data_IF_751306416220
#
_entry.id   IF_751306416220
#
_cell.length_a   1.000
_cell.length_b   1.000
_cell.length_c   1.000
_cell.angle_alpha   90.00
_cell.angle_beta   90.00
_cell.angle_gamma   90.00
#
_symmetry.space_group_name_H-M   'P 1'
#
loop_
_entity.id
_entity.type
_entity.pdbx_description
1 polymer ?
#
# COMPACT_ATOMS: atom_id res chain seq x y z
N UNK A 1 -3.31 -12.31 -9.79
CA UNK A 1 -2.14 -11.76 -10.10
C UNK A 1 -1.28 -12.39 -9.92
N UNK A 2 -0.41 -13.11 -11.14
CA UNK A 2 0.90 -13.65 -11.34
C UNK A 2 2.03 -12.66 -11.15
N UNK A 3 2.56 -12.27 -10.22
CA UNK A 3 3.50 -11.82 -9.70
C UNK A 3 3.25 -10.51 -9.24
N UNK A 4 2.84 -9.69 -8.26
CA UNK A 4 2.53 -8.20 -8.16
C UNK A 4 3.95 -7.55 -7.46
N UNK A 5 5.14 -8.15 -7.18
CA UNK A 5 5.99 -6.94 -6.69
C UNK A 5 6.69 -6.95 -8.12
N UNK A 6 6.91 -7.78 -9.25
CA UNK A 6 7.05 -7.53 -10.83
C UNK A 6 6.50 -6.33 -11.26
N UNK A 7 4.78 -6.24 -10.91
CA UNK A 7 4.09 -5.61 -12.02
C UNK A 7 3.85 -4.02 -10.89
N UNK A 8 3.98 -4.34 -9.96
CA UNK A 8 4.76 -3.30 -8.58
C UNK A 8 6.20 -2.42 -9.49
N UNK A 9 7.55 -2.98 -9.60
CA UNK A 9 8.41 -2.29 -10.08
C UNK A 9 8.12 -2.00 -11.59
N UNK A 10 7.28 -2.23 -12.33
CA UNK A 10 7.01 -1.66 -13.93
C UNK A 10 6.38 -0.98 -13.83
N UNK A 11 5.84 -0.53 -12.54
CA UNK A 11 4.72 0.58 -12.21
C UNK A 11 3.38 0.14 -12.80
N UNK A 12 3.12 -1.06 -13.06
CA UNK A 12 1.85 -1.61 -14.27
C UNK A 12 0.49 -2.33 -12.74
N UNK A 13 1.12 -2.55 -11.52
CA UNK A 13 0.40 -3.38 -10.41
C UNK A 13 -1.47 -2.66 -10.74
N UNK A 14 -1.60 -1.48 -10.95
CA UNK A 14 -3.22 -0.99 -10.94
C UNK A 14 -3.35 -1.16 -12.13
N UNK A 15 -2.68 -1.57 -13.56
CA UNK A 15 -3.46 -1.83 -14.70
C UNK A 15 -3.66 -3.05 -15.45
N UNK A 16 -5.23 -3.15 -15.95
CA UNK A 16 -5.51 -3.90 -16.41
C UNK A 16 -6.75 -4.28 -15.19
N UNK A 17 -6.78 -3.82 -14.06
CA UNK A 17 -7.80 -3.96 -13.44
C UNK A 17 -8.78 -3.54 -13.59
N UNK A 18 -10.49 -4.28 -12.93
CA UNK A 18 -11.86 -3.30 -13.18
C UNK A 18 -11.38 -2.21 -11.96
N UNK A 19 -12.23 -1.06 -12.25
CA UNK A 19 -12.46 0.31 -11.71
C UNK A 19 -12.79 -0.39 -10.04
N UNK A 20 -13.69 -0.84 -9.75
CA UNK A 20 -13.83 -1.03 -8.51
C UNK A 20 -12.47 -1.60 -7.46
N UNK A 21 -12.02 -2.66 -8.02
CA UNK A 21 -10.56 -2.98 -7.06
C UNK A 21 -9.27 -1.94 -7.26
N UNK A 22 -9.67 -0.94 -7.97
CA UNK A 22 -8.06 0.58 -8.18
C UNK A 22 -8.98 1.22 -6.95
N UNK A 23 -10.20 1.50 -7.05
CA UNK A 23 -10.58 2.25 -5.86
C UNK A 23 -9.93 1.54 -4.45
N UNK A 24 -10.50 0.58 -4.21
CA UNK A 24 -10.57 -0.22 -3.47
C UNK A 24 -8.95 -0.35 -2.81
N UNK A 25 -7.93 -0.50 -3.52
CA UNK A 25 -6.46 -0.74 -3.74
C UNK A 25 -6.39 0.72 -3.20
N UNK A 26 -6.50 2.26 -3.45
CA UNK A 26 -5.99 3.46 -3.43
C UNK A 26 -6.81 3.99 -1.86
N UNK A 27 -7.94 3.27 -1.82
CA UNK A 27 -8.32 3.40 -0.42
C UNK A 27 -7.87 2.66 0.71
N UNK A 28 -7.15 1.48 0.30
CA UNK A 28 -6.60 0.91 2.01
C UNK A 28 -5.13 0.90 1.64
N UNK A 29 -4.40 1.84 0.33
CA UNK A 29 -3.05 2.52 0.50
C UNK A 29 -2.79 3.43 1.35
N UNK A 30 -3.96 4.60 1.54
CA UNK A 30 -4.31 5.56 1.94
C UNK A 30 -4.86 5.28 3.75
N UNK A 31 -5.24 3.96 3.66
CA UNK A 31 -5.74 3.76 5.30
C UNK A 31 -4.68 3.20 5.85
N UNK A 32 -4.12 2.25 5.25
CA UNK A 32 -2.77 1.74 5.30
C UNK A 32 -1.80 2.69 6.12
N UNK A 33 -1.74 3.33 4.83
CA UNK A 33 -0.42 4.32 5.20
C UNK A 33 -0.90 5.14 6.32
N UNK A 34 -1.86 5.86 6.98
CA UNK A 34 -2.43 6.14 8.35
C UNK A 34 -1.91 5.43 9.37
N UNK A 35 -2.24 4.35 9.23
CA UNK A 35 -2.06 3.49 10.93
C UNK A 35 -0.64 3.14 10.33
N UNK A 36 0.16 3.14 9.54
CA UNK A 36 1.28 2.73 9.80
C UNK A 36 2.37 4.23 10.10
N UNK A 37 1.62 5.25 9.80
CA UNK A 37 2.54 6.55 10.48
C UNK A 37 2.06 6.73 11.83
N UNK A 38 0.99 6.75 12.76
CA UNK A 38 0.65 6.49 13.95
C UNK A 38 0.95 5.49 14.59
N UNK A 39 1.55 4.19 14.59
CA UNK A 39 2.27 3.12 15.29
C UNK A 39 3.70 3.22 14.99
N UNK A 40 4.16 3.54 13.82
CA UNK A 40 5.70 3.46 13.66
C UNK A 40 6.34 4.96 13.80
N UNK A 41 5.86 5.97 13.17
CA UNK A 41 6.24 7.37 13.94
C UNK A 41 5.79 8.01 14.55
N UNK A 42 5.03 7.41 15.30
CA UNK A 42 4.10 8.54 16.47
C UNK A 42 3.55 9.73 15.82
N UNK A 43 3.64 10.00 15.02
CA UNK A 43 3.05 11.40 14.23
C UNK A 43 1.47 10.80 13.64
N UNK A 44 0.95 11.87 13.34
CA UNK A 44 -0.21 11.73 13.19
C UNK A 44 -0.74 13.15 12.47
N UNK A 45 -1.07 12.42 10.50
CA UNK A 45 -1.53 13.14 9.44
C UNK A 45 -2.95 14.20 9.86
N UNK A 46 -2.52 15.84 10.03
CA UNK A 46 -3.54 16.55 10.69
C UNK A 46 -5.07 16.19 10.00
N UNK A 47 -4.95 15.81 8.62
CA UNK A 47 -6.46 15.30 8.41
C UNK A 47 -6.71 13.65 8.17
N UNK A 48 -6.11 13.45 8.64
CA UNK A 48 -6.39 11.71 8.87
C UNK A 48 -7.71 11.46 10.40
N UNK A 49 -8.44 10.26 10.32
CA UNK A 49 -8.57 9.96 11.64
C UNK A 49 -8.03 9.88 12.56
N UNK A 50 -6.61 9.86 13.10
CA UNK A 50 -5.84 9.55 13.92
C UNK A 50 -6.07 11.07 14.80
N UNK A 51 -6.30 12.23 13.88
CA UNK A 51 -5.78 13.71 14.39
C UNK A 51 -7.04 13.96 15.37
N UNK A 52 -8.46 13.27 15.14
CA UNK A 52 -9.70 13.54 15.80
C UNK A 52 -10.54 14.51 14.76
N UNK A 53 -10.20 14.42 13.84
CA UNK A 53 -11.01 15.04 12.75
C UNK A 53 -12.33 14.40 12.67
N UNK A 54 -13.77 14.51 12.50
CA UNK A 54 -14.80 14.38 12.10
C UNK A 54 -14.50 12.96 10.50
N UNK A 55 -13.53 13.66 10.02
CA UNK A 55 -13.55 12.49 8.56
C UNK A 55 -12.34 12.66 8.39
N UNK A 56 -12.20 11.77 7.96
CA UNK A 56 -10.25 11.56 6.84
C UNK A 56 -10.56 11.46 5.18
N UNK A 57 -11.85 12.27 4.60
CA UNK A 57 -11.81 12.44 3.32
C UNK A 57 -10.83 13.19 2.47
N UNK A 58 -10.77 14.72 3.54
CA UNK A 58 -9.67 15.43 3.06
C UNK A 58 -8.47 15.36 3.23
N UNK A 59 -8.18 14.25 3.90
CA UNK A 59 -6.53 13.63 3.81
C UNK A 59 -6.58 12.59 2.72
N UNK A 60 -7.86 11.80 2.58
CA UNK A 60 -7.66 11.44 1.38
C UNK A 60 -7.92 11.97 -0.37
N UNK A 61 -8.44 13.26 -0.03
CA UNK A 61 -8.54 13.73 -1.39
C UNK A 61 -6.96 14.40 -1.62
N UNK A 62 -6.79 14.74 -0.75
CA UNK A 62 -4.98 15.08 -1.13
C UNK A 62 -4.50 14.13 -1.61
N UNK A 63 -4.48 12.69 -0.91
CA UNK A 63 -3.96 11.45 -1.27
C UNK A 63 -3.96 11.15 -2.65
N UNK A 64 -5.54 11.64 -3.54
CA UNK A 64 -5.61 10.89 -4.88
C UNK A 64 -4.81 11.91 -5.84
N UNK A 65 -4.59 13.27 -5.26
CA UNK A 65 -4.06 14.69 -6.09
C UNK A 65 -2.26 14.08 -5.84
N UNK A 66 -1.96 13.51 -5.16
CA UNK A 66 -0.67 13.17 -5.00
C UNK A 66 -0.23 11.84 -6.22
N UNK A 67 -1.19 10.71 -6.32
CA UNK A 67 -2.05 9.76 -6.93
C UNK A 67 -1.89 10.46 -8.62
N UNK A 68 -2.98 11.26 -9.05
CA UNK A 68 -3.04 11.91 -9.83
C UNK A 68 -1.59 12.25 -10.78
N UNK A 69 -0.78 12.71 -9.92
CA UNK A 69 0.57 13.40 -10.07
C UNK A 69 1.64 12.51 -10.68
N UNK A 70 1.03 10.84 -10.46
CA UNK A 70 1.88 9.32 -10.84
C UNK A 70 1.15 9.14 -12.02
N UNK A 71 1.03 9.58 -13.11
CA UNK A 71 -0.10 9.37 -14.09
C UNK A 71 0.58 7.29 -14.72
N UNK A 72 1.77 7.69 -14.63
CA UNK A 72 2.10 6.30 -14.63
C UNK A 72 1.37 4.96 -14.02
N UNK A 73 1.46 4.95 -13.07
CA UNK A 73 0.96 4.14 -11.90
C UNK A 73 -0.58 3.65 -12.68
N UNK A 74 -1.09 4.97 -13.13
CA UNK A 74 -2.89 4.80 -13.26
C UNK A 74 -3.10 4.03 -14.44
N UNK A 75 -4.03 3.32 -14.58
CA UNK A 75 -4.82 2.62 -15.61
C UNK A 75 -5.24 4.13 -16.72
N UNK A 76 -5.41 3.69 -17.75
CA UNK A 76 -5.61 4.37 -19.28
C UNK A 76 -7.25 5.28 -18.68
N UNK A 77 -7.72 4.47 -18.21
CA UNK A 77 -9.12 4.75 -18.21
C UNK A 77 -9.38 5.92 -16.74
N UNK A 78 -8.58 6.02 -15.69
CA UNK A 78 -8.63 7.16 -14.91
C UNK A 78 -8.72 8.14 -15.26
N UNK A 79 -9.97 9.06 -14.80
CA UNK A 79 -10.00 10.45 -14.50
C UNK A 79 -10.42 10.85 -13.84
N UNK A 80 -10.64 12.55 -13.65
CA UNK A 80 -11.48 13.05 -12.80
C UNK A 80 -12.77 12.90 -12.30
N UNK A 81 -13.20 12.46 -13.14
CA UNK A 81 -14.72 11.59 -13.00
C UNK A 81 -14.50 10.34 -12.09
N UNK A 82 -13.63 9.31 -12.33
CA UNK A 82 -13.33 8.49 -11.48
C UNK A 82 -12.30 8.72 -10.15
N UNK A 83 -11.53 9.77 -9.63
CA UNK A 83 -11.19 10.23 -8.66
C UNK A 83 -12.07 10.15 -7.77
N UNK A 84 -13.76 11.18 -8.49
CA UNK A 84 -14.61 11.48 -7.70
C UNK A 84 -15.72 9.98 -7.57
N UNK A 85 -15.45 9.37 -8.17
CA UNK A 85 -16.67 7.91 -7.89
C UNK A 85 -15.59 6.81 -6.76
N UNK A 86 -14.53 6.93 -6.77
CA UNK A 86 -13.56 7.03 -5.79
C UNK A 86 -13.64 7.73 -3.92
N UNK A 87 -13.75 8.63 -4.31
CA UNK A 87 -14.30 9.76 -2.87
C UNK A 87 -15.08 9.23 -2.89
N UNK A 88 -16.38 8.83 -3.26
CA UNK A 88 -17.97 8.84 -3.36
C UNK A 88 -17.95 6.69 -2.43
N UNK A 89 -17.27 5.95 -3.03
CA UNK A 89 -16.58 4.60 -2.15
C UNK A 89 -16.21 4.50 -0.61
N UNK A 90 -15.21 5.89 -0.60
CA UNK A 90 -14.37 6.10 0.27
C UNK A 90 -15.10 6.29 1.72
N UNK A 91 -15.71 7.23 1.23
CA UNK A 91 -17.14 7.98 2.08
C UNK A 91 -18.67 7.01 2.66
N UNK A 92 -18.97 5.92 1.86
CA UNK A 92 -19.84 5.31 1.95
C UNK A 92 -19.86 4.63 3.62
N UNK A 93 -20.87 4.27 4.40
CA UNK A 93 -21.40 4.11 5.86
C UNK A 93 -21.36 2.61 5.71
N UNK A 94 -21.99 1.80 4.93
CA UNK A 94 -21.73 0.72 4.56
C UNK A 94 -21.01 -0.03 4.02
N UNK A 95 -19.53 0.12 3.99
CA UNK A 95 -18.38 -0.63 2.70
C UNK A 95 -17.11 -0.64 3.85
N UNK A 96 -16.42 -1.77 3.60
CA UNK A 96 -15.14 -2.31 4.05
C UNK A 96 -14.10 -0.91 4.22
N UNK A 97 -14.11 -0.39 2.85
CA UNK A 97 -13.60 0.44 2.37
C UNK A 97 -13.82 2.27 2.79
N UNK A 98 -14.53 2.37 3.91
CA UNK A 98 -14.24 3.82 4.52
C UNK A 98 -13.01 4.48 5.22
N UNK A 99 -12.91 5.19 4.73
CA UNK A 99 -11.15 5.88 5.34
C UNK A 99 -11.93 6.98 6.72
N UNK A 100 -13.14 6.55 7.31
CA UNK A 100 -13.40 7.17 8.63
C UNK A 100 -12.95 6.30 9.23
N UNK A 101 -12.80 4.78 9.00
CA UNK A 101 -12.70 3.41 9.98
C UNK A 101 -11.05 3.50 9.70
N UNK A 102 -10.09 3.07 10.58
CA UNK A 102 -9.01 2.56 10.91
C UNK A 102 -9.04 1.25 10.36
N UNK A 103 -7.81 0.50 9.71
CA UNK A 103 -7.66 -0.26 9.54
C UNK A 103 -6.81 -1.35 9.81
N UNK A 104 -6.55 -2.28 10.09
CA UNK A 104 -5.26 -3.24 10.80
C UNK A 104 -4.47 -3.85 9.50
N UNK A 105 -3.66 -4.30 9.78
CA UNK A 105 -2.62 -5.35 8.95
C UNK A 105 -3.43 -6.59 8.60
N UNK A 106 -4.27 -7.23 9.85
CA UNK A 106 -5.16 -8.48 9.54
C UNK A 106 -6.58 -8.23 9.26
N UNK A 107 -7.06 -7.04 8.71
CA UNK A 107 -8.22 -7.11 7.96
C UNK A 107 -7.84 -6.36 6.29
N UNK A 108 -6.94 -6.13 5.94
CA UNK A 108 -6.07 -6.15 4.66
C UNK A 108 -6.02 -7.82 4.53
N UNK A 109 -5.22 -8.67 5.20
CA UNK A 109 -4.74 -9.92 4.72
C UNK A 109 -6.29 -10.77 4.97
N UNK A 110 -7.06 -10.32 5.42
CA UNK A 110 -8.64 -11.23 5.70
C UNK A 110 -9.48 -10.61 4.35
N UNK A 111 -9.72 -8.94 4.13
CA UNK A 111 -10.14 -8.68 2.85
C UNK A 111 -9.38 -9.29 1.28
N UNK A 112 -8.62 -9.30 1.46
CA UNK A 112 -7.61 -10.01 0.08
C UNK A 112 -7.23 -11.38 0.00
N UNK A 113 -7.50 -12.03 1.03
CA UNK A 113 -6.52 -13.58 1.16
C UNK A 113 -5.24 -13.52 1.00
N UNK A 114 -4.37 -12.69 1.09
CA UNK A 114 -3.35 -12.54 0.40
C UNK A 114 -2.16 -11.87 1.53
N UNK A 115 -1.50 -12.87 2.40
CA UNK A 115 -0.42 -12.62 3.28
C UNK A 115 0.60 -11.31 2.64
N UNK A 116 0.95 -11.43 1.29
CA UNK A 116 1.98 -10.15 1.62
C UNK A 116 1.16 -8.71 0.60
N UNK A 117 -0.21 -8.80 1.24
CA UNK A 117 -1.27 -7.42 0.12
C UNK A 117 -0.75 -6.25 0.83
N UNK A 118 -0.09 -6.67 2.41
CA UNK A 118 -0.21 -5.22 3.32
C UNK A 118 1.25 -4.72 2.64
N UNK A 119 2.07 -5.11 2.57
CA UNK A 119 3.38 -5.06 1.74
C UNK A 119 3.51 -4.64 0.92
N UNK A 120 2.10 -5.03 -0.29
CA UNK A 120 2.23 -4.90 -1.66
C UNK A 120 1.50 -2.88 -1.35
N UNK A 121 0.85 -3.12 -0.88
CA UNK A 121 0.07 -0.96 -0.84
C UNK A 121 0.85 -0.70 -0.30
N UNK A 122 1.95 -1.27 0.63
CA UNK A 122 2.99 -0.23 1.05
C UNK A 122 4.16 -0.06 0.10
N UNK A 123 4.01 -0.82 -0.99
CA UNK A 123 5.40 -0.70 -1.63
C UNK A 123 4.56 0.67 -3.06
N UNK A 124 3.39 0.04 -3.46
CA UNK A 124 2.40 1.63 -4.18
C UNK A 124 2.20 2.70 -3.09
N UNK A 125 2.24 2.89 -1.99
CA UNK A 125 2.44 3.72 -1.10
C UNK A 125 3.75 4.69 -1.59
N UNK A 126 4.63 3.62 -1.26
CA UNK A 126 5.75 4.75 -1.70
C UNK A 126 5.97 5.15 -2.97
N UNK A 127 5.16 4.64 -3.75
CA UNK A 127 5.71 5.05 -5.39
C UNK A 127 4.84 6.17 -5.63
N UNK A 128 3.55 6.64 -4.39
CA UNK A 128 2.74 7.49 -4.67
C UNK A 128 3.36 8.70 -3.97
N UNK A 129 3.78 8.49 -2.51
CA UNK A 129 4.30 9.15 -1.50
C UNK A 129 5.73 10.01 -1.93
N UNK A 130 6.72 8.89 -2.49
CA UNK A 130 8.18 9.24 -2.83
C UNK A 130 8.96 8.67 -1.18
N UNK A 131 8.52 8.18 -0.48
CA UNK A 131 8.69 7.47 0.77
C UNK A 131 7.77 6.18 1.53
N UNK A 132 8.68 5.60 1.66
CA UNK A 132 8.33 4.02 2.80
C UNK A 132 7.80 4.96 4.13
N UNK A 133 6.73 4.11 4.68
CA UNK A 133 6.98 4.49 6.35
C UNK A 133 8.15 4.77 6.93
N UNK A 134 8.19 4.95 7.99
CA UNK A 134 9.46 5.50 8.94
C UNK A 134 10.42 5.58 8.03
N UNK A 135 10.78 6.47 7.10
CA UNK A 135 11.54 6.69 6.21
C UNK A 135 12.67 5.66 5.51
N UNK A 136 12.12 4.39 5.66
CA UNK A 136 12.59 3.19 5.36
C UNK A 136 12.52 2.97 3.86
N UNK A 137 13.69 2.52 2.91
CA UNK A 137 13.56 2.80 1.64
C UNK A 137 13.14 1.34 0.93
N UNK A 138 12.03 1.20 0.19
CA UNK A 138 11.76 -0.28 -0.13
C UNK A 138 12.07 -0.95 -1.30
N UNK A 139 13.62 -0.16 -1.71
CA UNK A 139 13.85 -1.11 -3.21
C UNK A 139 14.68 -2.04 -2.97
N UNK A 140 14.93 -2.21 -1.95
CA UNK A 140 15.70 -3.58 -1.37
C UNK A 140 14.92 -4.66 -1.10
N UNK A 141 13.74 -4.47 -0.60
CA UNK A 141 12.68 -5.38 -0.29
C UNK A 141 11.56 -5.78 -1.62
N UNK A 142 11.68 -4.95 -2.51
CA UNK A 142 10.79 -4.57 -3.33
C UNK A 142 11.58 -5.97 -4.44
N UNK A 143 13.12 -6.01 -4.54
CA UNK A 143 13.83 -6.53 -5.02
C UNK A 143 13.69 -8.40 -4.62
N UNK A 144 13.88 -7.96 -3.30
CA UNK A 144 13.80 -9.60 -2.75
C UNK A 144 12.16 -10.37 -2.85
N UNK A 145 11.46 -9.44 -3.04
CA UNK A 145 10.02 -9.81 -2.97
C UNK A 145 10.02 -10.76 -4.66
N UNK A 146 10.31 -9.85 -5.54
CA UNK A 146 10.47 -10.13 -7.11
C UNK A 146 11.43 -11.59 -6.98
N UNK A 147 12.28 -11.79 -6.48
CA UNK A 147 13.60 -12.95 -6.77
C UNK A 147 12.29 -13.98 -6.37
N UNK A 148 11.51 -13.79 -5.19
CA UNK A 148 10.64 -15.03 -4.55
C UNK A 148 9.54 -15.53 -4.97
N UNK A 149 9.13 -14.71 -6.05
CA UNK A 149 7.86 -14.37 -7.07
C UNK A 149 8.60 -15.38 -8.66
N UNK A 150 9.78 -14.85 -8.75
CA UNK A 150 10.58 -15.54 -9.98
C UNK A 150 10.81 -16.81 -9.62
N UNK A 151 10.45 -17.64 -8.42
CA UNK A 151 11.25 -18.98 -8.08
C UNK A 151 12.70 -19.01 -7.76
N UNK A 152 12.94 -17.88 -7.06
CA UNK A 152 14.34 -17.87 -6.79
C UNK A 152 13.86 -18.05 -4.95
N UNK A 153 14.58 -18.53 -4.25
CA UNK A 153 14.31 -19.39 -3.01
C UNK A 153 14.69 -18.31 -1.72
N UNK A 154 13.68 -17.25 -1.97
CA UNK A 154 14.41 -15.93 -0.96
C UNK A 154 13.67 -16.55 0.15
N UNK A 155 13.53 -17.46 0.60
CA UNK A 155 13.09 -18.15 2.33
C UNK A 155 14.64 -18.95 2.42
N UNK A 156 15.15 -19.52 1.78
CA UNK A 156 16.39 -20.42 1.95
C UNK A 156 17.42 -19.41 1.98
N UNK A 157 17.63 -18.39 1.44
CA UNK A 157 19.04 -17.15 2.04
C UNK A 157 18.46 -16.95 3.37
N UNK A 158 17.50 -16.84 3.61
CA UNK A 158 16.87 -16.02 5.39
C UNK A 158 17.85 -17.21 6.63
N UNK A 159 17.99 -18.81 6.33
CA UNK A 159 18.05 -19.55 6.69
C UNK A 159 19.52 -20.19 6.71
N UNK A 160 20.25 -19.42 5.94
CA UNK A 160 21.84 -19.37 5.47
C UNK A 160 22.37 -18.68 5.93
N UNK A 161 22.04 -16.76 5.75
CA UNK A 161 22.51 -16.03 6.62
C UNK A 161 22.62 -15.68 8.00
N UNK A 162 21.40 -16.40 8.33
CA UNK A 162 21.18 -16.26 10.04
C UNK A 162 21.98 -16.86 10.52
N UNK A 163 22.42 -18.03 9.77
CA UNK A 163 23.17 -19.11 10.69
C UNK A 163 24.55 -18.72 11.00
N UNK A 164 25.24 -18.59 9.33
CA UNK A 164 26.28 -17.90 9.59
C UNK A 164 26.70 -16.70 9.96
N UNK A 165 26.06 -15.26 10.33
CA UNK A 165 26.06 -14.17 11.08
C UNK A 165 25.93 -14.89 12.67
N UNK A 166 25.37 -15.84 13.24
CA UNK A 166 25.90 -16.56 14.30
C UNK A 166 26.52 -17.42 14.99
N UNK A 167 27.54 -17.85 13.65
CA UNK A 167 28.60 -18.94 13.76
C UNK A 167 29.60 -18.01 13.67
N UNK A 168 30.04 -17.10 13.46
CA UNK A 168 31.28 -15.51 13.68
C UNK A 168 31.00 -15.04 14.74
N UNK A 169 30.13 -15.08 15.74
CA UNK A 169 30.69 -14.61 17.00
C UNK A 169 30.52 -15.40 18.58
N UNK A 170 31.71 -16.57 17.85
CA UNK A 170 32.07 -17.38 18.51
C UNK A 170 33.96 -17.34 19.18
#
# INVERSE_FOLDING_TARGET
>A
MNKPFHQLHAKKWLHGRPEEDVYKLLIDTYRLRMEDIYNLEGDVDADSIYSGVSSGIPGFRRFLRLVERRRELLPEWWSPAKSQECVALASGQHNDYNVDHAVEKSDIIQQYGDQMMPMQLRMLGEQIYGTGPGGQPGAAMMQMQMLAEGGGGGLEMLNLDVNQLLRRGR
#
